data_IF_019042442909
#
_entry.id   IF_019042442909
#
_cell.length_a   1.000
_cell.length_b   1.000
_cell.length_c   1.000
_cell.angle_alpha   90.00
_cell.angle_beta   90.00
_cell.angle_gamma   90.00
#
_symmetry.space_group_name_H-M   'P 1'
#
loop_
_entity.id
_entity.type
_entity.pdbx_description
1 polymer ?
#
# COMPACT_ATOMS: atom_id res chain seq x y z
N UNK A 1 6.95 38.39 -0.33
CA UNK A 1 6.44 36.89 0.13
C UNK A 1 5.42 36.64 0.68
N UNK A 2 5.49 35.40 0.28
CA UNK A 2 4.30 34.04 1.01
C UNK A 2 3.86 33.15 -0.27
N UNK A 3 4.55 32.14 -0.11
CA UNK A 3 4.24 30.67 -0.77
C UNK A 3 3.12 29.81 -0.08
N UNK A 4 2.78 28.82 -0.98
CA UNK A 4 1.88 27.70 -1.02
C UNK A 4 0.64 27.59 -0.40
N UNK A 5 -0.45 26.91 -0.70
CA UNK A 5 0.21 25.63 -0.93
C UNK A 5 -0.87 24.96 -2.22
N UNK A 6 -0.42 24.48 -3.49
CA UNK A 6 -1.14 23.39 -4.27
C UNK A 6 -1.54 22.11 -3.73
N UNK A 7 -3.05 21.68 -3.72
CA UNK A 7 -3.46 20.71 -3.23
C UNK A 7 -3.08 19.48 -4.13
N UNK A 8 -1.50 19.26 -4.12
CA UNK A 8 -1.80 18.08 -5.06
C UNK A 8 -2.25 16.55 -5.04
N UNK A 9 -3.47 16.34 -4.67
CA UNK A 9 -3.91 15.15 -4.34
C UNK A 9 -3.33 14.24 -5.30
N UNK A 10 -2.55 13.25 -5.11
CA UNK A 10 -1.88 12.65 -5.68
C UNK A 10 -2.88 10.93 -5.52
N UNK A 11 -3.82 10.68 -5.83
CA UNK A 11 -5.08 9.30 -5.41
C UNK A 11 -4.55 9.13 -6.48
N UNK A 12 -3.87 7.81 -7.36
CA UNK A 12 -3.50 7.31 -8.13
C UNK A 12 -2.62 6.20 -8.39
N UNK A 13 -2.33 5.39 -7.29
CA UNK A 13 -0.89 4.64 -7.28
C UNK A 13 -1.29 3.00 -7.53
N UNK A 14 -2.89 2.86 -7.15
CA UNK A 14 -3.03 1.20 -7.58
C UNK A 14 -3.38 0.73 -9.17
N UNK A 15 -3.93 1.65 -9.73
CA UNK A 15 -4.28 0.97 -11.05
C UNK A 15 -2.82 0.54 -12.21
N UNK A 16 -1.87 0.98 -11.57
CA UNK A 16 -0.49 0.65 -12.82
C UNK A 16 0.22 -0.80 -12.72
N UNK A 17 -0.45 -1.26 -11.56
CA UNK A 17 0.52 -3.22 -11.20
C UNK A 17 -0.62 -3.89 -11.43
N UNK A 18 -1.77 -3.55 -11.64
CA UNK A 18 -2.71 -4.69 -12.26
C UNK A 18 -2.72 -4.66 -13.63
N UNK A 19 -2.48 -3.51 -14.16
CA UNK A 19 -2.43 -3.44 -16.02
C UNK A 19 -1.49 -4.34 -16.59
N UNK A 20 -0.07 -3.96 -16.03
CA UNK A 20 1.22 -4.76 -15.86
C UNK A 20 0.87 -5.92 -15.84
N UNK A 21 0.37 -6.36 -14.53
CA UNK A 21 0.56 -8.01 -14.39
C UNK A 21 -0.66 -8.91 -15.57
N UNK A 22 -1.71 -8.35 -15.89
CA UNK A 22 -2.52 -7.98 -17.11
C UNK A 22 -2.16 -8.49 -18.47
N UNK A 23 -1.30 -7.54 -19.03
CA UNK A 23 -1.04 -7.69 -19.92
C UNK A 23 1.02 -8.81 -20.14
N UNK A 24 1.44 -9.18 -19.13
CA UNK A 24 2.45 -10.37 -18.78
C UNK A 24 1.55 -11.75 -19.21
N UNK A 25 -0.10 -12.03 -18.01
CA UNK A 25 -0.84 -13.03 -18.03
C UNK A 25 -0.91 -13.11 -19.90
N UNK A 26 -1.59 -12.01 -19.97
CA UNK A 26 -2.12 -11.83 -22.02
C UNK A 26 -1.15 -12.57 -22.84
N UNK A 27 0.20 -12.15 -22.45
CA UNK A 27 1.46 -12.21 -23.69
C UNK A 27 1.54 -14.21 -22.94
N UNK A 28 1.46 -14.49 -21.59
CA UNK A 28 2.05 -15.93 -21.11
C UNK A 28 0.54 -16.69 -22.06
N UNK A 29 -0.53 -15.93 -21.87
CA UNK A 29 -1.34 -17.23 -22.33
C UNK A 29 -1.85 -17.31 -23.65
N UNK A 30 -1.49 -15.79 -24.72
CA UNK A 30 -1.33 -16.03 -25.50
C UNK A 30 -0.61 -17.32 -26.97
N UNK A 31 0.73 -17.69 -25.95
CA UNK A 31 1.38 -18.14 -26.48
C UNK A 31 1.86 -19.47 -25.88
N UNK A 32 1.23 -21.01 -26.25
CA UNK A 32 1.48 -22.27 -26.77
C UNK A 32 0.85 -22.46 -27.86
N UNK A 33 2.32 -22.91 -29.11
CA UNK A 33 3.60 -23.33 -28.84
C UNK A 33 4.49 -22.41 -29.03
N UNK A 34 5.05 -21.65 -28.28
CA UNK A 34 5.70 -20.41 -28.14
C UNK A 34 7.07 -20.36 -28.05
N UNK A 35 8.21 -21.60 -28.36
CA UNK A 35 9.77 -21.41 -27.93
C UNK A 35 10.42 -21.00 -28.83
N UNK A 36 9.77 -21.06 -30.61
CA UNK A 36 10.05 -19.99 -31.40
C UNK A 36 9.48 -18.94 -31.51
N UNK A 37 8.71 -17.58 -30.31
CA UNK A 37 7.83 -17.14 -30.46
C UNK A 37 9.04 -15.90 -29.65
N UNK A 38 9.16 -16.01 -28.62
CA UNK A 38 9.42 -14.91 -27.63
C UNK A 38 10.98 -14.69 -27.98
N UNK A 39 11.75 -13.46 -28.46
CA UNK A 39 12.75 -13.11 -28.70
C UNK A 39 13.74 -12.98 -27.82
N UNK A 40 14.77 -12.60 -27.62
CA UNK A 40 15.56 -12.70 -26.32
C UNK A 40 15.43 -11.38 -26.12
N UNK A 41 15.42 -10.49 -26.79
CA UNK A 41 15.21 -9.39 -26.26
C UNK A 41 13.65 -8.89 -25.27
N UNK A 42 12.91 -9.53 -25.68
CA UNK A 42 11.70 -9.56 -25.05
C UNK A 42 11.69 -10.69 -23.69
N UNK A 43 12.32 -11.26 -23.48
CA UNK A 43 12.36 -12.24 -22.42
C UNK A 43 13.46 -10.86 -21.25
N UNK A 44 14.71 -10.52 -21.32
CA UNK A 44 15.19 -9.71 -21.05
C UNK A 44 14.44 -8.75 -20.48
N UNK A 45 13.52 -7.82 -21.15
CA UNK A 45 12.92 -6.72 -20.85
C UNK A 45 11.98 -7.59 -19.82
N UNK A 46 11.34 -8.78 -20.44
CA UNK A 46 10.12 -9.29 -19.01
C UNK A 46 11.13 -9.79 -17.51
N UNK A 47 12.37 -9.82 -17.57
CA UNK A 47 13.33 -9.93 -16.53
C UNK A 47 13.75 -8.45 -15.99
N UNK A 48 13.38 -7.68 -16.75
CA UNK A 48 14.04 -6.34 -16.54
C UNK A 48 12.42 -5.74 -15.73
N UNK A 49 11.75 -5.73 -16.05
CA UNK A 49 10.17 -5.67 -15.39
C UNK A 49 9.81 -5.78 -14.09
N UNK A 50 9.69 -7.96 -13.98
CA UNK A 50 9.97 -8.37 -12.91
C UNK A 50 11.39 -7.60 -11.83
N UNK A 51 12.72 -7.30 -11.71
CA UNK A 51 13.30 -7.14 -11.30
C UNK A 51 12.85 -5.42 -10.51
N UNK A 52 11.89 -4.59 -11.62
CA UNK A 52 11.47 -3.45 -11.53
C UNK A 52 10.45 -3.66 -10.24
N UNK A 53 9.54 -4.29 -10.64
CA UNK A 53 8.37 -5.05 -9.97
C UNK A 53 8.44 -5.32 -8.28
N UNK A 54 9.62 -6.21 -8.63
CA UNK A 54 10.05 -6.48 -6.79
C UNK A 54 10.86 -5.44 -6.20
N UNK A 55 11.13 -4.42 -6.78
CA UNK A 55 12.16 -3.08 -5.99
C UNK A 55 11.03 -2.50 -5.52
N UNK A 56 9.82 -2.17 -6.52
CA UNK A 56 8.83 -1.93 -6.13
C UNK A 56 7.64 -2.07 -4.86
N UNK A 57 7.47 -3.21 -5.12
CA UNK A 57 6.85 -4.52 -3.52
C UNK A 57 8.06 -3.91 -2.76
N UNK A 58 9.22 -3.96 -2.69
CA UNK A 58 10.03 -3.94 -1.87
C UNK A 58 9.94 -2.50 -0.84
N UNK A 59 9.94 -1.28 -1.84
CA UNK A 59 9.63 -0.08 -1.39
C UNK A 59 8.20 0.06 -0.84
N UNK A 60 7.19 -0.35 -0.94
CA UNK A 60 5.85 -0.42 -0.76
C UNK A 60 6.11 -0.66 0.68
N UNK A 61 6.47 -1.74 1.02
CA UNK A 61 6.70 -2.96 2.18
C UNK A 61 7.36 -1.88 3.25
N UNK A 62 8.26 -1.18 3.02
CA UNK A 62 8.96 -0.28 3.80
C UNK A 62 8.18 0.53 4.18
N UNK A 63 7.23 1.23 2.72
CA UNK A 63 6.26 2.69 3.03
C UNK A 63 5.44 1.93 4.42
N UNK A 64 4.55 1.12 3.92
CA UNK A 64 3.68 0.01 5.13
C UNK A 64 4.00 -0.35 6.54
N UNK A 65 4.97 -0.22 6.28
CA UNK A 65 5.90 -1.06 7.94
C UNK A 65 5.87 0.80 8.45
N UNK A 66 6.25 1.50 7.71
CA UNK A 66 6.62 3.37 8.22
C UNK A 66 5.10 3.35 8.68
N UNK A 67 4.12 3.49 7.63
CA UNK A 67 2.83 4.03 8.11
C UNK A 67 2.60 3.08 9.08
N UNK A 68 2.39 1.99 9.24
CA UNK A 68 1.90 1.20 10.74
C UNK A 68 2.23 1.42 11.73
N UNK A 69 3.75 1.57 11.90
CA UNK A 69 3.77 2.49 13.24
C UNK A 69 3.66 3.89 14.06
N UNK A 70 4.52 4.37 12.86
CA UNK A 70 3.89 6.12 13.12
C UNK A 70 2.94 6.58 12.79
N UNK A 71 1.66 5.87 11.71
CA UNK A 71 0.30 6.07 11.98
C UNK A 71 -0.14 5.52 13.44
N UNK A 72 0.20 4.65 14.20
CA UNK A 72 -0.32 3.80 15.22
C UNK A 72 -0.08 5.09 16.50
N UNK A 73 1.07 5.22 16.32
CA UNK A 73 1.22 5.86 17.30
C UNK A 73 0.99 7.54 17.46
N UNK A 74 0.80 7.99 16.82
CA UNK A 74 0.48 9.54 16.12
C UNK A 74 -1.43 9.26 16.79
N UNK A 75 -1.74 8.48 16.66
CA UNK A 75 -3.25 8.00 16.69
C UNK A 75 -3.10 7.36 18.22
N UNK A 76 -2.39 7.13 19.23
CA UNK A 76 -2.42 7.06 20.14
C UNK A 76 -2.58 7.80 20.94
N UNK A 77 -1.06 9.47 20.68
CA UNK A 77 -1.15 10.58 20.84
C UNK A 77 -2.18 11.69 20.99
N UNK A 78 -3.25 11.45 19.57
CA UNK A 78 -3.85 12.33 19.95
C UNK A 78 -5.20 11.48 20.70
N UNK A 79 -5.38 10.46 20.94
CA UNK A 79 -6.63 9.87 21.99
C UNK A 79 -6.25 10.59 23.27
N UNK A 80 -4.79 10.46 23.47
CA UNK A 80 -4.63 11.04 24.72
C UNK A 80 -4.87 12.62 25.05
N UNK A 81 -4.16 13.65 23.96
CA UNK A 81 -4.48 14.42 23.90
C UNK A 81 -5.78 15.05 23.95
N UNK A 82 -7.05 14.49 23.62
CA UNK A 82 -8.40 14.23 23.75
C UNK A 82 -8.85 14.15 25.32
N UNK A 83 -7.91 13.64 26.02
CA UNK A 83 -8.34 12.95 27.31
C UNK A 83 -7.86 14.43 28.57
N UNK A 84 -6.43 15.08 27.79
CA UNK A 84 -5.72 16.10 28.58
C UNK A 84 -6.80 17.42 28.31
N UNK A 85 -7.52 17.44 26.70
CA UNK A 85 -8.55 18.72 26.07
C UNK A 85 -9.93 18.38 27.61
N UNK A 86 -10.37 17.06 27.65
CA UNK A 86 -11.37 16.96 28.28
C UNK A 86 -11.59 17.43 29.52
N UNK A 87 -10.49 16.98 30.25
CA UNK A 87 -9.82 17.42 31.40
C UNK A 87 -9.79 19.46 31.79
N UNK A 88 -9.41 19.64 30.63
CA UNK A 88 -9.44 21.51 30.81
C UNK A 88 -10.57 21.60 30.39
N UNK A 89 -11.84 21.10 29.72
CA UNK A 89 -12.65 21.47 29.54
C UNK A 89 -13.52 21.58 30.82
N UNK A 90 -13.64 20.26 31.52
CA UNK A 90 -14.59 20.12 32.66
C UNK A 90 -13.94 21.28 33.60
N UNK A 91 -12.57 21.35 33.52
CA UNK A 91 -12.39 22.34 34.67
C UNK A 91 -12.81 24.18 34.84
N UNK A 92 -12.47 24.12 33.30
CA UNK A 92 -12.80 25.75 32.67
C UNK A 92 -14.21 25.90 32.53
N UNK A 93 -14.93 24.83 32.06
CA UNK A 93 -16.56 25.03 31.82
C UNK A 93 -17.41 24.13 31.97
N UNK A 94 -17.11 24.00 33.89
CA UNK A 94 -18.07 23.27 34.62
C UNK A 94 -19.34 23.11 34.18
N UNK A 95 -20.15 24.06 34.02
CA UNK A 95 -21.67 23.91 33.45
C UNK A 95 -21.90 24.07 32.13
N UNK A 96 -20.94 23.68 31.34
CA UNK A 96 -21.33 23.44 30.10
C UNK A 96 -21.25 21.67 29.59
N UNK A 97 -22.55 21.03 30.13
CA UNK A 97 -22.60 19.50 29.62
C UNK A 97 -22.78 19.44 28.01
N UNK A 98 -23.24 20.26 27.15
CA UNK A 98 -23.05 19.95 25.73
C UNK A 98 -21.54 20.00 25.59
N UNK A 99 -20.35 20.53 25.74
CA UNK A 99 -19.31 20.30 25.55
C UNK A 99 -18.51 18.89 25.89
N UNK A 100 -18.59 18.59 27.09
CA UNK A 100 -18.61 17.51 27.57
C UNK A 100 -18.92 15.98 26.83
N UNK A 101 -19.92 16.25 26.60
CA UNK A 101 -20.65 15.64 25.68
C UNK A 101 -19.88 15.05 24.08
N UNK A 102 -19.80 16.43 23.35
CA UNK A 102 -19.14 16.40 22.48
C UNK A 102 -17.66 15.78 22.52
N UNK A 103 -17.09 15.92 23.02
CA UNK A 103 -15.28 15.55 23.52
C UNK A 103 -15.38 14.22 23.64
N UNK A 104 -16.45 13.84 24.42
CA UNK A 104 -16.70 12.20 24.48
C UNK A 104 -16.86 11.79 22.77
N UNK A 105 -17.92 12.35 22.37
CA UNK A 105 -18.06 11.80 21.17
C UNK A 105 -16.76 12.04 19.93
N UNK A 106 -16.05 13.36 20.22
CA UNK A 106 -14.82 13.14 19.02
C UNK A 106 -13.69 12.21 19.60
N UNK A 107 -13.83 11.94 20.80
CA UNK A 107 -13.11 10.77 21.25
C UNK A 107 -13.39 9.67 21.03
N UNK A 108 -14.46 9.29 20.71
CA UNK A 108 -14.87 7.46 20.29
C UNK A 108 -15.01 7.82 18.70
N UNK A 109 -14.89 8.70 17.94
CA UNK A 109 -15.08 8.57 16.75
C UNK A 109 -13.56 8.77 16.08
N UNK A 110 -12.32 9.35 17.05
CA UNK A 110 -10.81 9.32 16.67
C UNK A 110 -10.50 7.70 17.31
N UNK A 111 -11.18 6.95 18.27
CA UNK A 111 -11.05 5.75 18.20
C UNK A 111 -11.32 4.93 17.26
N UNK A 112 -12.43 5.43 17.01
CA UNK A 112 -13.12 4.22 15.11
C UNK A 112 -12.21 4.94 14.19
N UNK A 113 -11.54 5.64 14.03
CA UNK A 113 -10.65 5.77 13.05
C UNK A 113 -9.15 5.59 13.03
N UNK A 114 -9.38 5.23 14.36
CA UNK A 114 -7.67 4.53 14.57
C UNK A 114 -7.77 2.92 14.30
N UNK A 115 -9.01 2.68 14.67
CA UNK A 115 -9.30 0.36 14.43
C UNK A 115 -9.31 0.80 12.82
N UNK A 116 -10.32 1.71 11.99
CA UNK A 116 -10.24 1.70 10.69
C UNK A 116 -8.99 1.83 9.62
N UNK A 117 -8.32 3.37 10.11
CA UNK A 117 -6.98 3.03 9.35
C UNK A 117 -5.60 1.59 10.02
N UNK A 118 -5.99 1.05 11.03
CA UNK A 118 -4.76 -0.28 11.38
C UNK A 118 -5.34 -1.27 10.62
N UNK A 119 -6.77 -1.27 10.16
CA UNK A 119 -7.49 -2.41 9.48
C UNK A 119 -7.00 -1.81 7.90
N UNK A 120 -7.23 -0.94 7.78
CA UNK A 120 -6.54 -0.53 6.27
C UNK A 120 -5.10 -0.88 6.17
N UNK A 121 -4.42 -0.69 6.88
CA UNK A 121 -2.49 -0.54 6.80
C UNK A 121 -2.83 -2.53 6.54
N UNK A 122 -3.12 -2.88 7.33
CA UNK A 122 -3.40 -4.90 7.63
C UNK A 122 -4.05 -4.96 6.00
N UNK A 123 -5.04 -4.99 5.48
CA UNK A 123 -5.29 -4.75 4.22
C UNK A 123 -4.55 -4.79 2.83
N UNK A 124 -3.63 -3.67 3.27
CA UNK A 124 -2.43 -3.05 1.74
C UNK A 124 -1.83 -4.26 2.30
N UNK A 125 -1.17 -4.70 3.53
CA UNK A 125 0.12 -5.41 4.05
C UNK A 125 -0.38 -6.98 3.10
N UNK A 126 -1.82 -7.60 3.46
CA UNK A 126 -1.84 -8.49 3.00
C UNK A 126 -2.00 -8.74 1.16
N UNK A 127 -2.66 -7.65 0.56
CA UNK A 127 -2.51 -7.03 -0.78
C UNK A 127 -1.00 -7.30 -1.52
N UNK A 128 -0.46 -6.80 -0.47
CA UNK A 128 1.22 -6.35 -1.09
C UNK A 128 1.83 -8.15 -0.98
N UNK A 129 1.45 -9.00 -0.25
CA UNK A 129 2.09 -10.19 0.22
C UNK A 129 1.42 -10.93 -1.27
N UNK A 130 0.19 -11.03 -1.43
CA UNK A 130 -0.74 -12.01 -2.80
C UNK A 130 0.46 -11.33 -3.97
N UNK A 131 1.16 -10.22 -4.24
CA UNK A 131 1.31 -9.55 -5.30
C UNK A 131 3.16 -10.28 -5.50
N UNK A 132 3.32 -10.24 -4.41
CA UNK A 132 4.73 -10.76 -4.27
C UNK A 132 4.85 -12.10 -4.52
N UNK A 133 3.90 -13.00 -3.88
CA UNK A 133 3.70 -14.52 -4.42
C UNK A 133 3.35 -14.48 -5.93
N UNK A 134 2.86 -13.60 -6.75
CA UNK A 134 2.26 -13.69 -8.00
C UNK A 134 3.86 -13.26 -8.74
N UNK A 135 4.45 -12.61 -8.44
CA UNK A 135 5.77 -12.10 -8.69
C UNK A 135 6.89 -13.42 -8.75
N UNK A 136 7.15 -13.87 -7.54
CA UNK A 136 7.68 -15.17 -7.43
C UNK A 136 7.55 -16.52 -8.43
N UNK A 137 6.11 -16.57 -8.76
CA UNK A 137 5.52 -17.49 -9.76
C UNK A 137 5.99 -16.71 -11.11
N UNK A 138 5.53 -15.52 -11.95
CA UNK A 138 6.36 -15.31 -12.90
C UNK A 138 7.77 -15.42 -13.14
N UNK A 139 8.20 -14.92 -12.10
CA UNK A 139 10.34 -14.56 -12.07
C UNK A 139 10.49 -16.65 -12.42
N UNK A 140 9.48 -17.31 -11.40
CA UNK A 140 9.32 -18.98 -11.87
C UNK A 140 9.79 -19.41 -13.16
N UNK A 141 8.56 -19.03 -13.67
CA UNK A 141 7.89 -19.12 -15.54
C UNK A 141 9.07 -18.54 -16.32
N UNK A 142 9.55 -17.33 -15.98
CA UNK A 142 10.48 -16.86 -17.17
C UNK A 142 11.84 -17.21 -16.95
N UNK A 143 12.60 -18.04 -15.93
CA UNK A 143 13.23 -18.82 -15.39
C UNK A 143 13.55 -20.08 -16.45
N UNK A 144 12.11 -21.24 -16.20
CA UNK A 144 11.78 -22.21 -16.89
C UNK A 144 11.57 -21.25 -18.32
N UNK A 145 11.45 -20.78 -19.01
CA UNK A 145 11.07 -19.96 -20.27
C UNK A 145 12.86 -20.60 -20.97
N UNK A 146 13.77 -19.45 -20.23
CA UNK A 146 14.97 -19.46 -20.21
C UNK A 146 15.94 -20.36 -20.24
N UNK A 147 15.92 -21.07 -19.48
CA UNK A 147 16.22 -22.96 -19.11
C UNK A 147 15.86 -23.37 -20.33
N UNK A 148 15.00 -23.52 -20.92
CA UNK A 148 14.18 -24.30 -22.31
C UNK A 148 14.76 -23.95 -23.60
N UNK A 149 14.78 -22.38 -23.40
CA UNK A 149 15.70 -21.78 -24.71
C UNK A 149 17.05 -21.91 -24.90
N UNK A 150 17.46 -22.04 -23.79
CA UNK A 150 19.19 -22.46 -23.79
C UNK A 150 19.18 -23.68 -24.12
N UNK A 151 18.90 -24.75 -23.96
CA UNK A 151 18.58 -26.36 -24.50
C UNK A 151 18.11 -26.40 -25.62
N UNK A 152 18.21 -25.53 -26.51
CA UNK A 152 17.36 -25.40 -27.99
C UNK A 152 18.35 -24.69 -28.79
#
# INVERSE_FOLDING_TARGET
MAATASYGRRGTGGLSMTKALFLIFSLLTLGCPGSSLIDDDQLEELQKNIKKLQKEVASRRADIMVDSIFISDVMEEVVHLMDLLTEVVKRTLPDVPPMLTFMGNLKAFLEECKVYIIKDIFKKAGKLDDHEKKLQHLEKLISNLAEQKAHL
#
